data_IF_499339170304
#
_entry.id   IF_499339170304
#
_cell.length_a   1.000
_cell.length_b   1.000
_cell.length_c   1.000
_cell.angle_alpha   90.00
_cell.angle_beta   90.00
_cell.angle_gamma   90.00
#
_symmetry.space_group_name_H-M   'P 1'
#
loop_
_entity.id
_entity.type
_entity.pdbx_description
1 polymer ?
#
# COMPACT_ATOMS: atom_id res chain seq x y z
N UNK A 1 -67.75 -38.19 -38.67
CA UNK A 1 -66.02 -38.06 -38.61
C UNK A 1 -65.99 -36.79 -37.05
N UNK A 2 -66.36 -37.59 -35.90
CA UNK A 2 -65.13 -38.15 -34.94
C UNK A 2 -64.48 -36.94 -34.45
N UNK A 3 -64.18 -36.69 -32.69
CA UNK A 3 -65.03 -36.88 -32.40
C UNK A 3 -63.54 -36.23 -31.44
N UNK A 4 -64.13 -36.05 -30.02
CA UNK A 4 -63.73 -35.71 -28.51
C UNK A 4 -62.63 -36.32 -28.24
N UNK A 5 -61.27 -35.86 -27.24
CA UNK A 5 -60.79 -36.41 -26.12
C UNK A 5 -59.19 -36.56 -27.15
N UNK A 6 -57.81 -35.64 -25.88
CA UNK A 6 -57.95 -35.57 -24.58
C UNK A 6 -56.08 -35.47 -23.76
N UNK A 7 -56.17 -35.43 -22.83
CA UNK A 7 -54.82 -34.91 -21.73
C UNK A 7 -53.40 -35.83 -22.63
N UNK A 8 -52.44 -34.61 -22.40
CA UNK A 8 -51.67 -35.19 -20.79
C UNK A 8 -50.31 -33.95 -20.57
N UNK A 9 -50.28 -33.10 -19.74
CA UNK A 9 -48.70 -32.16 -18.69
C UNK A 9 -47.82 -33.90 -18.56
N UNK A 10 -46.39 -33.18 -19.15
CA UNK A 10 -45.41 -33.89 -18.75
C UNK A 10 -45.07 -32.70 -18.62
N UNK A 11 -44.29 -31.87 -17.35
CA UNK A 11 -43.22 -31.12 -17.47
C UNK A 11 -41.81 -31.62 -17.75
N UNK A 12 -41.05 -30.85 -18.26
CA UNK A 12 -39.55 -31.33 -17.90
C UNK A 12 -39.14 -29.66 -17.83
N UNK A 13 -38.42 -30.04 -16.53
CA UNK A 13 -37.32 -28.49 -16.70
C UNK A 13 -36.32 -28.71 -16.85
N UNK A 14 -36.64 -27.30 -17.33
CA UNK A 14 -34.79 -27.32 -17.92
C UNK A 14 -34.69 -26.36 -17.20
N UNK A 15 -34.12 -25.97 -15.85
CA UNK A 15 -33.58 -25.06 -15.11
C UNK A 15 -32.29 -24.57 -16.40
N UNK A 16 -32.76 -23.02 -16.79
CA UNK A 16 -31.29 -22.03 -17.50
C UNK A 16 -30.75 -21.73 -17.13
N UNK A 17 -29.33 -22.37 -16.83
CA UNK A 17 -28.22 -21.72 -16.09
C UNK A 17 -27.50 -20.40 -16.80
N UNK A 18 -28.42 -19.43 -16.82
CA UNK A 18 -28.44 -17.96 -17.59
C UNK A 18 -27.81 -16.82 -16.65
N UNK A 19 -28.06 -17.08 -14.99
CA UNK A 19 -28.21 -16.30 -14.34
C UNK A 19 -26.78 -15.58 -13.60
N UNK A 20 -25.81 -17.22 -13.83
CA UNK A 20 -24.44 -17.37 -12.69
C UNK A 20 -23.54 -16.20 -13.52
N UNK A 21 -23.59 -16.16 -14.82
CA UNK A 21 -22.22 -15.77 -15.17
C UNK A 21 -22.48 -14.05 -15.56
N UNK A 22 -23.07 -13.72 -15.45
CA UNK A 22 -23.32 -12.19 -15.77
C UNK A 22 -23.50 -11.31 -14.55
N UNK A 23 -22.72 -11.36 -13.78
CA UNK A 23 -22.61 -10.27 -12.08
C UNK A 23 -21.07 -9.84 -11.98
N UNK A 24 -19.85 -10.03 -13.13
CA UNK A 24 -18.40 -10.09 -12.71
C UNK A 24 -18.08 -8.67 -13.50
N UNK A 25 -18.94 -7.99 -14.15
CA UNK A 25 -18.54 -6.99 -15.33
C UNK A 25 -18.83 -5.49 -15.06
N UNK A 26 -19.33 -5.40 -13.74
CA UNK A 26 -19.27 -4.07 -13.02
C UNK A 26 -18.36 -3.96 -11.91
N UNK A 27 -17.07 -4.53 -11.96
CA UNK A 27 -16.21 -3.23 -10.80
C UNK A 27 -15.97 -2.32 -11.57
N UNK A 28 -16.97 -1.37 -10.92
CA UNK A 28 -17.05 0.20 -11.42
C UNK A 28 -15.17 0.47 -10.63
N UNK A 29 -15.02 1.29 -11.50
CA UNK A 29 -13.84 2.13 -10.74
C UNK A 29 -13.60 2.80 -9.39
N UNK A 30 -12.85 1.48 -8.23
CA UNK A 30 -12.77 2.44 -7.32
C UNK A 30 -11.29 3.24 -8.26
N UNK A 31 -11.64 4.09 -8.48
CA UNK A 31 -10.90 4.92 -9.19
C UNK A 31 -9.68 5.55 -8.34
N UNK A 32 -8.90 4.56 -8.18
CA UNK A 32 -7.37 4.03 -7.82
C UNK A 32 -6.80 5.42 -8.74
N UNK A 33 -6.62 6.22 -8.03
CA UNK A 33 -5.73 7.06 -8.87
C UNK A 33 -4.16 7.08 -8.36
N UNK A 34 -3.50 6.14 -9.13
CA UNK A 34 -2.40 5.64 -9.24
C UNK A 34 -1.07 6.71 -8.67
N UNK A 35 -0.12 6.12 -8.06
CA UNK A 35 0.56 7.18 -8.18
C UNK A 35 1.59 7.41 -9.84
N UNK A 36 1.69 8.38 -9.87
CA UNK A 36 2.73 8.70 -11.23
C UNK A 36 4.47 8.31 -10.94
N UNK A 37 4.86 7.38 -11.97
CA UNK A 37 5.92 6.46 -12.01
C UNK A 37 7.58 7.48 -12.25
N UNK A 38 8.43 7.85 -11.24
CA UNK A 38 9.62 8.53 -11.34
C UNK A 38 9.38 9.73 -11.48
N UNK A 39 8.10 10.20 -11.12
CA UNK A 39 7.90 11.77 -11.03
C UNK A 39 8.26 12.46 -9.51
N UNK A 40 8.89 12.99 -9.47
CA UNK A 40 9.28 13.36 -7.97
C UNK A 40 8.21 14.32 -7.30
N UNK A 41 7.73 14.35 -6.41
CA UNK A 41 6.99 15.04 -5.82
C UNK A 41 7.29 15.49 -4.16
N UNK A 42 6.76 16.17 -3.52
CA UNK A 42 7.09 16.68 -2.79
C UNK A 42 5.45 17.07 -1.41
N UNK A 43 6.17 16.61 0.00
CA UNK A 43 5.11 16.47 1.07
C UNK A 43 5.68 17.30 2.47
N UNK A 44 5.06 17.74 3.13
CA UNK A 44 5.08 18.20 4.12
C UNK A 44 3.79 17.48 4.76
N UNK A 45 5.03 17.01 6.47
CA UNK A 45 4.07 16.59 7.38
C UNK A 45 4.28 17.94 8.86
N UNK A 46 3.27 18.28 9.26
CA UNK A 46 2.67 19.10 10.06
C UNK A 46 3.83 18.78 11.12
N UNK A 47 3.18 17.67 11.93
CA UNK A 47 4.02 17.08 13.27
C UNK A 47 3.71 15.95 13.22
N UNK A 48 4.47 14.36 13.89
CA UNK A 48 4.80 13.55 14.35
C UNK A 48 3.15 12.70 14.83
N UNK A 49 2.71 12.21 14.24
CA UNK A 49 1.80 11.67 14.69
C UNK A 49 0.96 11.43 15.89
N UNK A 50 1.99 10.76 16.82
CA UNK A 50 1.49 10.93 18.36
C UNK A 50 2.16 12.54 19.10
N UNK A 51 2.39 13.00 18.21
CA UNK A 51 2.13 14.93 18.96
C UNK A 51 0.97 15.40 18.17
N UNK A 52 0.06 14.94 17.62
CA UNK A 52 -0.80 16.12 16.71
C UNK A 52 -2.18 16.76 17.74
N UNK A 53 -2.11 17.62 17.63
CA UNK A 53 -3.25 18.44 18.57
C UNK A 53 -4.37 18.05 17.98
N UNK A 54 -4.87 18.00 19.30
CA UNK A 54 -6.20 17.23 18.93
C UNK A 54 -6.65 15.51 18.68
N UNK A 55 -7.96 15.12 18.21
CA UNK A 55 -8.19 13.53 18.27
C UNK A 55 -7.21 12.99 16.93
N UNK A 56 -6.92 11.74 17.99
CA UNK A 56 -5.53 11.22 16.68
C UNK A 56 -6.52 10.91 15.31
N UNK A 57 -5.91 11.69 13.88
CA UNK A 57 -5.97 11.58 12.67
C UNK A 57 -4.93 11.50 11.92
N UNK A 58 -4.43 11.03 10.32
CA UNK A 58 -3.45 10.80 10.00
C UNK A 58 -3.67 12.51 8.59
N UNK A 59 -4.29 13.10 9.33
CA UNK A 59 -3.95 14.50 8.59
C UNK A 59 -2.72 15.17 8.63
N UNK A 60 -2.49 15.48 7.90
CA UNK A 60 -0.55 16.47 8.21
C UNK A 60 0.14 15.38 8.94
N UNK A 61 0.14 14.51 9.01
CA UNK A 61 1.47 13.17 9.29
C UNK A 61 1.15 11.97 8.71
N UNK A 62 0.76 11.81 7.88
CA UNK A 62 0.70 10.62 6.64
C UNK A 62 0.43 11.16 5.30
N UNK A 63 1.67 10.11 4.75
CA UNK A 63 1.79 10.13 3.35
C UNK A 63 0.30 8.75 2.52
N UNK A 64 -0.65 9.08 1.50
CA UNK A 64 -1.12 8.04 0.79
C UNK A 64 -0.53 8.33 -0.42
N UNK A 65 -0.41 7.37 -0.90
CA UNK A 65 0.17 7.14 -2.35
C UNK A 65 -0.99 6.79 -3.41
N UNK A 66 -2.00 6.64 -2.77
CA UNK A 66 -3.39 5.97 -3.84
C UNK A 66 -4.59 6.33 -3.12
N UNK A 67 -5.26 6.83 -3.91
CA UNK A 67 -6.82 7.34 -3.49
C UNK A 67 -7.84 5.90 -2.59
N UNK A 68 -7.35 5.13 -2.90
CA UNK A 68 -7.87 3.57 -2.12
C UNK A 68 -7.46 3.62 -0.57
N UNK A 69 -5.88 3.91 -0.17
CA UNK A 69 -5.17 4.40 0.47
C UNK A 69 -6.06 5.23 1.61
N UNK A 70 -6.00 6.32 0.65
CA UNK A 70 -7.34 7.72 1.28
C UNK A 70 -9.03 7.01 1.66
N UNK A 71 -8.95 6.52 1.19
CA UNK A 71 -10.70 6.39 1.51
C UNK A 71 -11.03 5.08 3.03
N UNK A 72 -9.76 3.95 2.71
CA UNK A 72 -9.90 2.93 3.63
C UNK A 72 -8.97 3.55 5.16
N UNK A 73 -8.21 4.70 4.71
CA UNK A 73 -7.55 5.65 6.00
C UNK A 73 -6.36 4.75 6.18
N UNK A 74 -5.66 4.13 5.15
CA UNK A 74 -4.61 3.02 5.20
C UNK A 74 -3.36 4.16 4.77
N UNK A 75 -2.03 4.57 5.37
CA UNK A 75 -1.70 5.54 5.31
C UNK A 75 0.04 4.41 4.65
N UNK A 76 0.29 5.29 3.93
CA UNK A 76 1.51 4.23 2.81
C UNK A 76 3.01 4.41 3.87
N UNK A 77 2.70 6.05 4.44
CA UNK A 77 3.93 6.18 5.68
C UNK A 77 3.49 7.12 5.90
N UNK A 78 3.88 6.89 7.89
CA UNK A 78 3.44 7.71 8.77
C UNK A 78 4.66 8.42 9.27
N UNK A 79 4.86 9.56 9.47
CA UNK A 79 5.66 10.18 10.42
C UNK A 79 5.66 10.30 11.64
N UNK A 80 6.13 9.95 12.98
CA UNK A 80 5.83 9.38 14.29
C UNK A 80 7.27 9.55 14.88
N UNK A 81 6.94 9.41 16.23
CA UNK A 81 7.91 10.02 17.31
C UNK A 81 6.40 10.47 18.23
N UNK A 82 7.19 9.85 19.72
CA UNK A 82 7.01 10.96 21.50
C UNK A 82 7.36 12.16 21.53
N UNK A 83 6.28 12.82 21.41
CA UNK A 83 7.09 14.49 22.06
C UNK A 83 8.33 15.05 22.45
N UNK A 84 9.72 15.15 22.27
CA UNK A 84 10.54 15.16 22.74
C UNK A 84 11.45 13.38 22.71
N UNK A 85 10.98 12.97 22.00
CA UNK A 85 11.79 11.38 21.22
C UNK A 85 11.90 11.55 20.43
N UNK A 86 12.55 10.33 19.36
CA UNK A 86 13.31 10.26 18.37
C UNK A 86 12.30 10.34 17.13
N UNK A 87 11.99 11.26 16.26
CA UNK A 87 10.87 11.05 15.51
C UNK A 87 11.52 9.78 14.28
N UNK A 88 10.56 8.91 13.76
CA UNK A 88 10.92 8.05 12.83
C UNK A 88 9.31 7.60 11.57
N UNK A 89 9.87 7.04 10.36
CA UNK A 89 8.76 6.85 9.60
C UNK A 89 8.51 5.64 9.63
N UNK A 90 7.53 5.16 9.86
CA UNK A 90 6.64 3.68 9.82
C UNK A 90 5.98 3.91 8.77
N UNK A 91 5.69 2.39 8.28
CA UNK A 91 5.29 1.94 6.59
C UNK A 91 4.03 0.50 6.66
N UNK A 92 4.53 0.07 8.14
CA UNK A 92 2.96 -0.71 8.32
C UNK A 92 2.30 -0.26 9.64
N UNK A 93 0.77 -0.20 8.83
CA UNK A 93 0.42 0.93 9.89
C UNK A 93 -1.22 0.46 9.41
N UNK A 94 -1.43 -0.90 9.21
CA UNK A 94 -2.41 -1.34 9.10
C UNK A 94 -2.54 -3.10 9.25
N UNK A 95 -2.94 -3.73 9.73
CA UNK A 95 -3.08 -4.89 10.52
C UNK A 95 -2.34 -6.21 9.83
N UNK A 96 -3.34 -6.32 7.99
CA UNK A 96 -2.71 -7.18 7.91
C UNK A 96 -1.41 -6.93 6.48
N UNK A 97 -1.13 -5.23 5.90
CA UNK A 97 -0.15 -4.74 5.16
C UNK A 97 1.15 -5.31 5.52
N UNK A 98 1.71 -5.57 4.96
CA UNK A 98 3.58 -5.75 4.71
C UNK A 98 4.18 -4.46 4.71
N UNK A 99 4.70 -3.91 5.25
CA UNK A 99 5.68 -2.61 4.65
C UNK A 99 7.20 -2.84 5.08
N UNK A 100 8.24 -2.45 4.39
CA UNK A 100 9.52 -2.19 5.37
C UNK A 100 10.85 -1.46 4.61
N UNK A 101 11.11 -0.58 5.18
CA UNK A 101 11.75 0.69 4.87
C UNK A 101 13.20 0.23 5.38
N UNK A 102 14.26 1.23 4.01
CA UNK A 102 15.41 0.92 4.88
C UNK A 102 15.99 2.57 4.48
N UNK A 103 17.19 2.82 4.84
CA UNK A 103 17.74 4.05 4.95
C UNK A 103 19.36 3.60 4.02
N UNK A 104 19.33 4.71 3.09
CA UNK A 104 20.53 4.31 1.98
C UNK A 104 21.26 5.66 2.60
N UNK A 105 21.28 6.69 3.49
CA UNK A 105 22.11 7.44 3.42
C UNK A 105 21.89 8.87 2.76
N UNK A 106 23.30 9.59 2.70
CA UNK A 106 23.01 10.60 2.02
C UNK A 106 23.42 10.46 0.08
N UNK A 107 22.17 10.14 -0.55
CA UNK A 107 22.16 9.66 -1.65
C UNK A 107 20.92 10.59 -2.28
N UNK A 108 21.49 11.63 -3.19
CA UNK A 108 20.43 11.70 -4.31
C UNK A 108 19.09 11.35 -4.90
N UNK A 109 18.21 11.64 -4.77
CA UNK A 109 16.57 10.81 -4.90
C UNK A 109 16.35 10.57 -6.29
N UNK A 110 17.08 11.10 -7.35
CA UNK A 110 17.23 10.50 -8.85
C UNK A 110 17.92 9.73 -9.02
N UNK A 111 19.25 9.04 -8.26
CA UNK A 111 19.92 8.04 -8.30
C UNK A 111 19.40 6.56 -8.40
N UNK A 112 18.08 6.67 -7.02
CA UNK A 112 17.37 5.69 -6.71
C UNK A 112 16.71 5.14 -7.83
N UNK A 113 17.41 3.72 -8.27
CA UNK A 113 16.54 2.83 -9.02
C UNK A 113 15.61 1.70 -8.09
N UNK A 114 15.09 0.86 -8.92
CA UNK A 114 14.31 -0.25 -8.58
C UNK A 114 15.81 -1.30 -8.13
N UNK A 115 16.31 -1.37 -9.01
CA UNK A 115 17.70 -2.15 -8.73
C UNK A 115 18.61 -1.71 -7.36
N UNK A 116 18.74 -0.95 -7.48
CA UNK A 116 19.50 -0.09 -6.33
C UNK A 116 18.78 0.31 -5.18
N UNK A 117 17.33 0.13 -4.73
CA UNK A 117 16.89 0.05 -3.76
C UNK A 117 17.36 -1.33 -2.54
N UNK A 118 17.47 -2.37 -3.26
CA UNK A 118 18.27 -3.49 -2.03
C UNK A 118 19.46 -3.43 -2.10
N UNK A 119 20.59 -2.79 -2.48
CA UNK A 119 21.73 -3.07 -2.61
C UNK A 119 22.51 -1.53 -2.84
N UNK A 120 22.39 -0.97 -2.56
CA UNK A 120 22.93 0.86 -3.01
C UNK A 120 24.42 0.91 -3.26
N UNK A 121 25.35 0.07 -1.94
CA UNK A 121 26.66 0.14 -2.22
C UNK A 121 26.96 -1.37 -3.67
N UNK A 122 26.31 -1.75 -4.08
CA UNK A 122 26.49 -2.66 -4.74
C UNK A 122 27.73 -3.59 -4.72
N UNK A 123 27.89 -4.23 -2.95
CA UNK A 123 28.64 -4.91 -2.31
C UNK A 123 27.82 -6.16 -2.59
N UNK A 124 28.49 -7.42 -2.82
CA UNK A 124 27.91 -8.60 -3.05
C UNK A 124 27.75 -8.84 -1.43
N UNK A 125 26.48 -9.19 -0.67
CA UNK A 125 26.30 -9.56 0.43
C UNK A 125 26.18 -8.42 1.96
N UNK A 126 26.13 -7.45 1.08
CA UNK A 126 25.95 -6.23 2.05
C UNK A 126 24.56 -5.98 1.36
N UNK A 127 23.78 -6.34 1.91
CA UNK A 127 22.27 -5.91 1.22
C UNK A 127 21.90 -4.50 2.40
N UNK A 128 20.93 -3.79 2.10
CA UNK A 128 20.47 -2.67 2.46
C UNK A 128 19.35 -3.57 3.82
N UNK A 129 19.66 -2.80 4.99
CA UNK A 129 19.07 -3.32 6.15
C UNK A 129 17.39 -2.96 6.04
N UNK A 130 16.36 -3.95 5.81
CA UNK A 130 14.68 -3.49 5.78
C UNK A 130 13.99 -3.16 7.46
N UNK A 131 13.68 -2.56 7.70
CA UNK A 131 13.00 -2.33 8.71
C UNK A 131 11.62 -1.81 8.85
N UNK A 132 10.64 -2.04 9.92
CA UNK A 132 9.51 -1.32 9.93
C UNK A 132 9.26 0.16 10.44
N UNK A 133 10.20 0.22 10.61
CA UNK A 133 10.37 1.92 11.09
C UNK A 133 12.17 2.44 11.02
N UNK A 134 12.50 3.56 10.43
CA UNK A 134 13.41 4.32 10.57
C UNK A 134 13.27 5.76 11.14
N UNK A 135 14.57 5.61 12.28
CA UNK A 135 14.89 7.10 12.41
C UNK A 135 14.70 8.20 11.59
N UNK A 136 14.32 9.43 11.39
CA UNK A 136 14.14 10.39 10.97
C UNK A 136 15.62 11.30 10.65
N UNK A 137 15.90 11.11 9.62
CA UNK A 137 17.76 11.77 9.23
C UNK A 137 17.23 12.85 8.18
N UNK A 138 17.70 14.35 8.28
CA UNK A 138 17.94 15.26 7.46
C UNK A 138 18.94 14.89 6.72
N UNK A 139 18.56 14.93 5.17
CA UNK A 139 19.34 14.76 3.80
C UNK A 139 19.59 13.35 3.21
N UNK A 140 19.09 12.78 4.47
CA UNK A 140 19.12 10.86 4.17
C UNK A 140 18.01 10.80 3.14
N UNK A 141 17.99 9.74 2.52
CA UNK A 141 17.51 8.81 1.13
C UNK A 141 16.90 7.46 2.02
N UNK A 142 15.64 7.41 2.01
CA UNK A 142 14.95 6.41 2.66
C UNK A 142 14.20 5.30 1.34
N UNK A 143 14.08 4.08 1.14
CA UNK A 143 13.39 3.39 0.39
C UNK A 143 12.37 2.48 0.98
N UNK A 144 10.93 2.82 0.71
CA UNK A 144 9.83 1.92 1.33
C UNK A 144 9.47 0.52 0.09
N UNK A 145 9.81 -0.64 0.58
CA UNK A 145 8.60 -1.71 0.22
C UNK A 145 7.43 -1.29 0.68
N UNK A 146 6.58 -1.67 -0.25
CA UNK A 146 4.89 -1.65 0.31
C UNK A 146 4.20 -3.10 -0.38
N UNK A 147 3.39 -3.84 0.68
CA UNK A 147 2.94 -5.18 0.00
C UNK A 147 1.34 -4.93 0.91
N UNK A 148 0.32 -4.41 0.23
CA UNK A 148 -0.78 -4.03 0.63
C UNK A 148 -1.88 -5.02 -0.47
N UNK A 149 -2.97 -4.87 0.31
CA UNK A 149 -4.16 -5.52 -0.67
C UNK A 149 -4.42 -5.54 -1.85
N UNK A 150 -4.09 -4.14 -2.20
CA UNK A 150 -4.64 -3.21 -3.43
C UNK A 150 -3.06 -3.24 -4.25
N UNK A 151 -1.72 -3.30 -4.05
CA UNK A 151 -0.70 -2.42 -4.40
C UNK A 151 0.53 -3.13 -3.72
N UNK A 152 1.20 -3.06 -4.66
CA UNK A 152 2.87 -3.86 -4.03
C UNK A 152 3.52 -2.73 -4.85
N UNK A 153 4.32 -1.71 -4.29
CA UNK A 153 4.95 -0.49 -4.52
C UNK A 153 6.42 -0.51 -3.92
N UNK A 154 7.30 0.14 -4.63
CA UNK A 154 8.84 0.51 -4.33
C UNK A 154 8.84 1.93 -4.16
N UNK A 155 9.02 2.88 -3.31
CA UNK A 155 9.15 4.08 -3.59
C UNK A 155 10.34 4.40 -2.79
N UNK A 156 10.85 5.61 -2.84
CA UNK A 156 12.19 6.33 -2.37
C UNK A 156 11.56 7.17 -1.91
N UNK A 157 12.31 8.41 -0.87
CA UNK A 157 11.99 9.50 -0.39
C UNK A 157 13.34 10.47 0.19
N UNK A 158 13.34 11.46 0.70
CA UNK A 158 14.69 12.07 0.88
C UNK A 158 14.24 13.10 1.82
N UNK A 159 14.80 13.25 3.01
CA UNK A 159 13.80 14.18 3.84
C UNK A 159 14.78 15.44 3.89
N UNK A 160 14.18 16.56 2.98
CA UNK A 160 14.03 17.67 2.68
C UNK A 160 14.55 18.62 4.30
N UNK A 161 13.81 18.80 5.07
CA UNK A 161 13.95 19.46 6.08
C UNK A 161 12.77 18.59 7.50
N UNK A 162 13.70 18.45 8.17
CA UNK A 162 13.60 17.92 9.89
C UNK A 162 13.60 18.82 11.07
N UNK A 163 12.17 18.77 11.89
CA UNK A 163 12.17 19.56 13.40
C UNK A 163 12.12 18.15 14.20
N UNK A 164 12.95 17.89 15.46
CA UNK A 164 12.76 16.91 15.95
C UNK A 164 11.32 17.25 17.06
N UNK A 165 10.48 17.90 17.06
CA UNK A 165 9.12 18.07 17.40
C UNK A 165 8.55 18.95 16.59
N UNK A 166 8.63 19.16 15.43
CA UNK A 166 7.84 20.03 14.42
C UNK A 166 7.65 19.24 13.16
N UNK A 167 7.25 20.29 11.79
CA UNK A 167 7.15 19.85 10.57
C UNK A 167 8.56 19.18 10.36
N UNK A 168 8.24 17.97 8.53
CA UNK A 168 9.80 17.43 8.41
C UNK A 168 9.21 17.29 6.54
N UNK A 169 9.70 17.73 5.92
CA UNK A 169 9.12 17.96 4.41
C UNK A 169 10.60 16.41 3.46
N UNK A 170 9.38 15.91 2.86
CA UNK A 170 9.73 15.24 2.23
C UNK A 170 10.06 15.08 0.42
N UNK A 171 11.22 14.79 -0.27
CA UNK A 171 10.49 14.27 -1.50
C UNK A 171 10.44 13.42 -1.69
N UNK A 172 9.59 12.62 -2.64
CA UNK A 172 9.51 11.22 -2.83
C UNK A 172 9.32 10.95 -4.21
N UNK A 173 9.38 9.86 -4.86
CA UNK A 173 8.82 9.12 -6.11
C UNK A 173 8.70 7.75 -6.08
N UNK A 174 7.45 7.44 -7.09
CA UNK A 174 7.49 5.59 -6.94
C UNK A 174 8.36 5.58 -8.10
N UNK A 175 9.19 3.87 -7.56
CA UNK A 175 9.76 3.49 -8.56
C UNK A 175 9.33 2.41 -9.15
N UNK A 176 8.84 1.49 -8.58
CA UNK A 176 7.78 0.71 -9.43
C UNK A 176 6.38 0.47 -8.56
N UNK A 177 5.44 -0.12 -9.10
CA UNK A 177 4.29 -0.98 -8.22
C UNK A 177 3.71 -1.39 -8.92
N UNK A 178 3.15 -2.98 -8.45
CA UNK A 178 2.21 -3.62 -9.21
C UNK A 178 0.51 -3.28 -8.42
N UNK A 179 -0.27 -3.32 -9.40
CA UNK A 179 -1.79 -3.84 -9.03
C UNK A 179 -2.23 -4.75 -8.56
N UNK A 180 -2.72 -5.27 -7.88
CA UNK A 180 -3.58 -6.31 -7.30
C UNK A 180 -4.86 -6.36 -7.38
N UNK A 181 -5.25 -7.10 -8.71
CA UNK A 181 -6.70 -7.00 -9.13
C UNK A 181 -7.49 -7.96 -8.73
N UNK A 182 -6.83 -9.30 -7.88
CA UNK A 182 -7.30 -10.55 -7.44
C UNK A 182 -7.22 -10.96 -6.05
N UNK A 183 -7.68 -11.52 -4.97
CA UNK A 183 -7.60 -11.94 -4.21
C UNK A 183 -7.72 -13.53 -4.05
N UNK A 184 -7.01 -14.72 -4.24
CA UNK A 184 -6.78 -15.88 -3.94
C UNK A 184 -6.27 -16.28 -3.35
N UNK A 185 -7.11 -17.17 -2.11
CA UNK A 185 -6.54 -17.86 -1.08
C UNK A 185 -5.90 -19.07 -1.45
N UNK A 186 -5.01 -19.10 -1.29
CA UNK A 186 -3.60 -20.22 -1.85
C UNK A 186 -3.99 -21.44 -1.32
N UNK A 187 -4.06 -22.56 -1.90
CA UNK A 187 -4.20 -23.90 -1.65
C UNK A 187 -3.92 -24.42 -0.25
N UNK A 188 -4.59 -24.86 0.49
CA UNK A 188 -4.42 -24.98 2.13
C UNK A 188 -4.26 -23.88 3.15
N UNK A 189 -4.10 -22.62 2.23
CA UNK A 189 -4.93 -21.54 3.36
C UNK A 189 -6.09 -21.87 4.41
N UNK A 190 -5.86 -21.84 6.11
CA UNK A 190 -6.83 -21.75 7.10
C UNK A 190 -6.03 -20.78 7.92
N UNK A 191 -7.30 -19.64 8.49
CA UNK A 191 -7.34 -19.11 9.47
C UNK A 191 -7.15 -19.71 10.71
N UNK A 192 -7.37 -20.73 11.19
CA UNK A 192 -7.29 -21.84 11.93
C UNK A 192 -6.23 -23.04 12.14
N UNK A 193 -5.27 -22.88 10.83
CA UNK A 193 -3.47 -23.64 10.81
C UNK A 193 -2.80 -22.90 11.48
N UNK A 194 -2.42 -23.43 12.56
CA UNK A 194 -1.01 -22.79 13.13
C UNK A 194 -0.03 -23.92 12.57
N UNK A 195 1.37 -22.71 12.18
CA UNK A 195 2.49 -23.30 11.66
C UNK A 195 3.09 -24.37 12.21
N UNK A 196 3.21 -25.52 11.43
CA UNK A 196 3.82 -27.16 12.22
C UNK A 196 5.69 -26.49 12.36
#
# INVERSE_FOLDING_TARGET
MNAVLGLLFVAFVAVESKSFIQQFTNFDELSTTLPELHVIKEMSFKYPYSCQPGPLSYEGCALFLTSYGVSRNMPDLLYNGACGSNNYFQVMLAGDDFGLVSDLGDVALENVTASRAFNWERVVGQDNTFKEDMLVVQGHTYVALLAKSEIRALFAFRVEQFEPSGPATIKYAVKQYGIIKSVQEAPGFSWDQTNQ
#
